data_IF_101882457054
#
_entry.id   IF_101882457054
#
_cell.length_a   1.000
_cell.length_b   1.000
_cell.length_c   1.000
_cell.angle_alpha   90.00
_cell.angle_beta   90.00
_cell.angle_gamma   90.00
#
_symmetry.space_group_name_H-M   'P 1'
#
loop_
_entity.id
_entity.type
_entity.pdbx_description
1 polymer ?
#
# COMPACT_ATOMS: atom_id res chain seq x y z
N UNK A 1 11.96 -5.34 -18.94
CA UNK A 1 10.31 -5.15 -19.38
C UNK A 1 9.44 -5.74 -18.09
N UNK A 2 8.77 -5.73 -17.63
CA UNK A 2 7.61 -6.16 -16.61
C UNK A 2 6.97 -6.01 -16.88
N UNK A 3 6.45 -7.54 -16.91
CA UNK A 3 4.70 -7.61 -16.97
C UNK A 3 3.37 -6.62 -16.14
N UNK A 4 2.08 -6.63 -16.97
CA UNK A 4 1.39 -5.39 -16.53
C UNK A 4 0.72 -6.28 -15.43
N UNK A 5 0.76 -7.25 -15.17
CA UNK A 5 0.37 -8.74 -13.67
C UNK A 5 1.65 -8.56 -12.93
N UNK A 6 2.86 -8.34 -12.75
CA UNK A 6 3.64 -7.93 -11.78
C UNK A 6 3.80 -6.54 -11.41
N UNK A 7 3.52 -5.78 -12.63
CA UNK A 7 3.86 -4.29 -12.39
C UNK A 7 2.21 -3.80 -11.04
N UNK A 8 0.94 -4.42 -11.49
CA UNK A 8 -0.20 -4.51 -10.47
C UNK A 8 -0.12 -4.97 -9.14
N UNK A 9 0.81 -5.61 -8.94
CA UNK A 9 1.05 -6.55 -7.91
C UNK A 9 2.17 -5.47 -6.97
N UNK A 10 3.28 -5.34 -7.97
CA UNK A 10 3.73 -4.33 -7.24
C UNK A 10 2.98 -3.09 -6.45
N UNK A 11 2.10 -2.69 -7.26
CA UNK A 11 1.64 -1.18 -6.68
C UNK A 11 -0.15 -1.51 -5.91
N UNK A 12 -0.23 -3.01 -6.06
CA UNK A 12 -1.54 -3.25 -5.16
C UNK A 12 -2.61 -3.01 -6.03
N UNK A 13 -2.73 -3.36 -7.09
CA UNK A 13 -3.99 -2.68 -8.03
C UNK A 13 -4.21 -4.02 -8.78
N UNK A 14 -5.17 -3.69 -9.61
CA UNK A 14 -5.70 -4.85 -10.47
C UNK A 14 -5.26 -4.94 -12.19
N UNK A 15 -4.50 -5.62 -12.92
CA UNK A 15 -4.35 -5.11 -14.28
C UNK A 15 -4.98 -5.02 -15.13
N UNK A 16 -6.40 -4.92 -14.64
CA UNK A 16 -7.59 -4.18 -15.58
C UNK A 16 -7.08 -2.45 -15.17
N UNK A 17 -6.75 -1.89 -13.75
CA UNK A 17 -6.06 -0.81 -13.55
C UNK A 17 -4.90 -0.10 -14.24
N UNK A 18 -4.18 -1.03 -14.50
CA UNK A 18 -3.00 -0.54 -15.12
C UNK A 18 -2.90 -0.41 -16.22
N UNK A 19 -3.72 -1.19 -17.33
CA UNK A 19 -3.94 -1.48 -18.49
C UNK A 19 -5.14 -0.28 -18.74
N UNK A 20 -6.18 0.30 -17.87
CA UNK A 20 -6.78 1.54 -18.15
C UNK A 20 -6.09 2.71 -18.15
N UNK A 21 -5.13 2.81 -17.46
CA UNK A 21 -4.23 4.06 -17.16
C UNK A 21 -3.17 3.97 -18.51
N UNK A 22 -2.36 2.88 -18.77
CA UNK A 22 -1.61 2.97 -19.90
C UNK A 22 -2.30 3.49 -21.34
N UNK A 23 -3.88 3.21 -21.04
CA UNK A 23 -4.76 3.56 -22.35
C UNK A 23 -4.93 4.84 -22.30
N UNK A 24 -4.90 5.58 -21.40
CA UNK A 24 -5.36 6.75 -21.22
C UNK A 24 -6.74 6.83 -20.37
N UNK A 25 -7.96 5.76 -20.15
CA UNK A 25 -9.54 5.15 -20.23
C UNK A 25 -9.22 6.00 -18.56
N UNK A 26 -8.83 5.99 -17.99
CA UNK A 26 -8.58 5.92 -17.00
C UNK A 26 -7.29 7.08 -16.08
N UNK A 27 -7.49 7.48 -15.12
CA UNK A 27 -6.32 8.34 -14.01
C UNK A 27 -6.31 7.35 -12.93
N UNK A 28 -4.57 7.01 -12.81
CA UNK A 28 -4.22 6.97 -11.36
C UNK A 28 -4.86 7.57 -10.08
N UNK A 29 -5.12 7.49 -8.93
CA UNK A 29 -5.88 8.09 -8.44
C UNK A 29 -5.24 7.81 -6.56
N UNK A 30 -5.28 8.49 -5.29
CA UNK A 30 -4.90 8.30 -4.28
C UNK A 30 -3.16 8.09 -4.36
N UNK A 31 -2.86 7.30 -3.51
CA UNK A 31 -1.15 6.86 -3.19
C UNK A 31 -0.41 6.50 -5.45
N UNK A 32 -1.17 6.00 -5.73
CA UNK A 32 -0.90 5.19 -7.01
C UNK A 32 -0.25 6.11 -7.86
N UNK A 33 -0.49 7.46 -7.81
CA UNK A 33 0.57 8.58 -8.45
C UNK A 33 2.20 9.00 -8.17
N UNK A 34 2.15 8.77 -6.66
CA UNK A 34 3.35 8.73 -5.69
C UNK A 34 4.28 7.41 -6.23
N UNK A 35 3.41 6.35 -5.83
CA UNK A 35 3.93 5.29 -6.06
C UNK A 35 4.58 4.91 -7.77
N UNK A 36 3.66 5.40 -8.64
CA UNK A 36 4.31 5.78 -9.98
C UNK A 36 5.92 6.59 -10.27
N UNK A 37 5.93 8.02 -9.81
CA UNK A 37 6.70 8.89 -9.46
C UNK A 37 7.61 7.66 -9.17
N UNK A 38 7.76 7.41 -7.97
CA UNK A 38 8.69 6.53 -7.18
C UNK A 38 9.09 5.29 -8.33
N UNK A 39 8.60 4.59 -8.75
CA UNK A 39 9.07 3.75 -9.39
C UNK A 39 9.62 4.02 -10.61
N UNK A 40 9.54 5.23 -11.74
CA UNK A 40 10.57 6.19 -12.31
C UNK A 40 11.44 6.16 -12.28
N UNK A 41 11.88 6.60 -10.77
CA UNK A 41 13.05 7.53 -9.84
C UNK A 41 13.83 5.91 -9.72
N UNK A 42 13.08 5.03 -9.03
CA UNK A 42 13.81 4.19 -8.44
C UNK A 42 12.57 2.75 -8.01
N UNK A 43 12.98 2.26 -9.38
CA UNK A 43 12.14 0.56 -8.94
C UNK A 43 12.45 0.00 -7.90
N UNK A 44 13.46 -0.42 -7.65
CA UNK A 44 13.60 -1.17 -6.65
C UNK A 44 13.45 -0.97 -5.43
N UNK A 45 13.13 0.32 -5.11
CA UNK A 45 12.41 0.88 -4.08
C UNK A 45 10.82 -0.01 -3.91
N UNK A 46 10.44 0.04 -4.78
CA UNK A 46 8.70 -0.97 -4.98
C UNK A 46 8.71 -2.42 -4.59
N UNK A 47 10.24 -2.65 -5.23
CA UNK A 47 10.45 -4.45 -4.77
C UNK A 47 10.42 -4.89 -3.32
N UNK A 48 11.49 -3.53 -2.87
CA UNK A 48 11.87 -4.02 -0.96
C UNK A 48 10.48 -4.07 -0.49
N UNK A 49 9.57 -2.73 -0.95
CA UNK A 49 8.18 -2.22 -0.21
C UNK A 49 7.18 -3.84 -0.26
N UNK A 50 7.20 -4.13 -1.74
CA UNK A 50 6.56 -5.19 -1.81
C UNK A 50 6.53 -6.64 -1.42
N UNK A 51 8.14 -6.70 -1.24
CA UNK A 51 8.90 -7.84 -0.54
C UNK A 51 8.59 -7.86 1.13
N UNK A 52 8.61 -6.79 1.52
CA UNK A 52 7.98 -6.27 2.63
C UNK A 52 6.43 -6.55 3.49
N UNK A 53 5.92 -6.26 2.33
CA UNK A 53 4.53 -6.61 2.17
C UNK A 53 3.95 -8.29 2.57
N UNK A 54 4.47 -8.83 1.90
CA UNK A 54 4.58 -10.31 1.84
C UNK A 54 5.05 -11.44 2.95
N UNK A 55 5.85 -10.58 3.92
CA UNK A 55 6.79 -11.87 4.61
C UNK A 55 5.72 -11.37 6.11
N UNK A 56 4.92 -10.28 6.29
CA UNK A 56 4.42 -10.18 7.71
C UNK A 56 2.71 -11.33 7.14
N UNK A 57 1.87 -11.90 8.05
CA UNK A 57 1.15 -12.10 7.56
C UNK A 57 0.04 -11.40 8.71
N UNK A 58 -0.70 -10.80 7.58
CA UNK A 58 -1.92 -9.70 7.77
C UNK A 58 -2.95 -10.41 8.30
N UNK A 59 -2.86 -11.71 8.99
CA UNK A 59 -3.64 -12.74 9.21
C UNK A 59 -3.85 -12.71 11.00
N UNK A 60 -2.60 -11.94 11.59
CA UNK A 60 -2.70 -12.13 12.69
C UNK A 60 -3.35 -10.89 13.60
N UNK A 61 -4.83 -10.16 13.22
CA UNK A 61 -5.39 -9.73 14.74
C UNK A 61 -5.02 -10.13 15.61
N UNK A 62 -4.42 -9.20 17.12
CA UNK A 62 -4.60 -10.12 17.78
C UNK A 62 -6.06 -10.17 18.50
N UNK A 63 -6.43 -11.33 18.21
CA UNK A 63 -7.64 -12.69 18.90
C UNK A 63 -7.79 -11.32 20.88
N UNK A 64 -8.79 -10.50 20.55
CA UNK A 64 -8.55 -9.43 21.73
C UNK A 64 -8.67 -10.66 23.11
N UNK A 65 -6.97 -10.96 23.52
CA UNK A 65 -6.68 -11.06 24.83
C UNK A 65 -5.71 -10.54 25.35
N UNK A 66 -5.88 -8.84 25.71
CA UNK A 66 -4.55 -8.55 26.33
C UNK A 66 -3.66 -7.87 25.82
N UNK A 67 -3.62 -7.39 24.66
CA UNK A 67 -2.53 -5.91 24.59
C UNK A 67 -3.32 -4.42 23.83
N UNK A 68 -4.48 -4.34 24.63
CA UNK A 68 -4.75 -2.76 24.76
C UNK A 68 -4.36 -2.00 25.81
N UNK A 69 -3.32 -2.57 26.61
CA UNK A 69 -2.73 -1.78 27.33
C UNK A 69 -1.27 -0.53 26.95
N UNK A 70 -1.51 -0.27 25.84
CA UNK A 70 -0.17 0.42 25.77
C UNK A 70 -0.03 1.61 24.43
N UNK A 71 -1.36 2.09 23.80
CA UNK A 71 -1.47 3.15 23.08
C UNK A 71 -2.39 4.07 23.28
N UNK A 72 -1.47 4.86 23.61
CA UNK A 72 -2.12 6.01 24.59
C UNK A 72 -2.15 7.27 23.69
N UNK A 73 -3.68 7.30 22.60
CA UNK A 73 -4.27 8.21 21.95
C UNK A 73 -4.78 9.13 23.33
N UNK A 74 -3.77 10.04 23.50
CA UNK A 74 -4.76 11.17 24.50
C UNK A 74 -4.55 12.64 22.92
N UNK A 75 -5.89 12.83 23.44
CA UNK A 75 -7.06 14.08 22.94
C UNK A 75 -6.72 14.68 24.65
N UNK A 76 -5.72 15.89 24.44
CA UNK A 76 -6.62 16.93 25.43
C UNK A 76 -7.53 17.17 25.25
N UNK A 77 -8.75 17.23 25.49
CA UNK A 77 -9.23 18.04 26.51
C UNK A 77 -10.23 17.88 27.74
N UNK A 78 -9.79 18.41 28.56
CA UNK A 78 -10.77 18.27 30.15
C UNK A 78 -11.89 19.10 29.69
N UNK A 79 -13.46 18.49 30.71
CA UNK A 79 -14.22 19.05 31.37
C UNK A 79 -14.79 19.65 30.34
N UNK A 80 -16.61 19.34 30.72
CA UNK A 80 -17.64 19.35 31.41
C UNK A 80 -19.18 18.67 31.06
#
# INVERSE_FOLDING_TARGET
NASQMLFASYLNVSPNAVRSWEQGTRRPRQAAPKLLTIAGKNARALLVASAQSHDHPVTSFPSQQGLWQNWLWLPGDSAV
#
